data_IF_662668336750
#
_entry.id   IF_662668336750
#
_cell.length_a   1.000
_cell.length_b   1.000
_cell.length_c   1.000
_cell.angle_alpha   90.00
_cell.angle_beta   90.00
_cell.angle_gamma   90.00
#
_symmetry.space_group_name_H-M   'P 1'
#
loop_
_entity.id
_entity.type
_entity.pdbx_description
1 polymer ?
#
# COMPACT_ATOMS: atom_id res chain seq x y z
N UNK A 1 -1.92 27.14 0.22
CA UNK A 1 -2.14 26.60 1.53
C UNK A 1 -3.72 25.53 0.78
N UNK A 2 -3.60 25.03 -0.21
CA UNK A 2 -4.94 24.41 -0.87
C UNK A 2 -5.08 22.20 -0.11
N UNK A 3 -6.00 22.24 0.97
CA UNK A 3 -5.89 20.88 1.35
C UNK A 3 -6.95 20.23 0.41
N UNK A 4 -6.30 19.33 -0.43
CA UNK A 4 -7.00 18.01 -1.65
C UNK A 4 -7.69 17.44 -0.42
N UNK A 5 -9.09 17.72 -0.79
CA UNK A 5 -9.70 16.69 0.37
C UNK A 5 -9.70 15.46 -0.53
N UNK A 6 -9.57 14.53 -0.58
CA UNK A 6 -9.60 12.84 -1.17
C UNK A 6 -11.59 12.68 -0.76
N UNK A 7 -11.77 12.62 -2.37
CA UNK A 7 -13.31 12.62 -2.41
C UNK A 7 -13.42 11.15 -1.88
N UNK A 8 -14.61 10.89 -1.11
CA UNK A 8 -15.09 10.07 -0.37
C UNK A 8 -16.18 9.25 -1.29
N UNK A 9 -15.55 7.78 -1.84
CA UNK A 9 -16.19 6.80 -2.75
C UNK A 9 -17.55 6.64 -2.12
N UNK A 10 -18.60 7.22 -2.38
CA UNK A 10 -20.13 6.73 -1.94
C UNK A 10 -19.88 5.34 -1.18
N UNK A 11 -20.12 4.86 -0.25
CA UNK A 11 -20.32 3.94 0.55
C UNK A 11 -20.80 2.94 -0.10
N UNK A 12 -21.64 2.48 -0.92
CA UNK A 12 -22.61 1.42 -1.20
C UNK A 12 -21.53 0.27 -1.94
N UNK A 13 -20.07 0.50 -2.28
CA UNK A 13 -19.77 -0.50 -2.86
C UNK A 13 -18.15 -1.63 -2.39
N UNK A 14 -18.12 -1.60 -1.15
CA UNK A 14 -16.90 -1.50 -0.29
C UNK A 14 -17.35 -3.33 -0.52
N UNK A 15 -16.03 -3.90 -0.59
CA UNK A 15 -16.12 -5.49 -0.67
C UNK A 15 -17.47 -6.26 -1.17
N UNK A 16 -18.03 -5.69 -2.08
CA UNK A 16 -18.77 -6.48 -3.24
C UNK A 16 -18.20 -7.32 -4.07
N UNK A 17 -18.61 -8.77 -4.33
CA UNK A 17 -18.12 -9.61 -5.04
C UNK A 17 -17.75 -9.05 -7.04
N UNK A 18 -17.02 -9.05 -7.54
CA UNK A 18 -17.05 -9.55 -8.69
C UNK A 18 -17.84 -9.60 -9.78
N UNK A 19 -19.24 -10.22 -9.51
CA UNK A 19 -20.49 -10.97 -10.43
C UNK A 19 -21.48 -9.78 -10.15
N UNK A 20 -21.27 -9.27 -8.55
CA UNK A 20 -22.22 -7.95 -8.51
C UNK A 20 -21.96 -6.74 -9.02
N UNK A 21 -20.74 -6.54 -9.14
CA UNK A 21 -20.15 -5.08 -9.91
C UNK A 21 -20.95 -5.32 -11.06
N UNK A 22 -20.11 -6.32 -11.89
CA UNK A 22 -20.01 -6.84 -12.82
C UNK A 22 -21.86 -6.05 -13.80
N UNK A 23 -22.53 -6.83 -12.69
CA UNK A 23 -23.92 -6.78 -12.81
C UNK A 23 -24.17 -5.47 -12.87
N UNK A 24 -24.43 -4.92 -11.78
CA UNK A 24 -24.72 -3.27 -12.21
C UNK A 24 -24.06 -2.71 -12.94
N UNK A 25 -23.07 -3.07 -13.62
CA UNK A 25 -22.85 -2.62 -15.41
C UNK A 25 -23.34 -3.06 -16.19
N UNK A 26 -24.80 -4.23 -16.42
CA UNK A 26 -24.98 -5.02 -17.14
C UNK A 26 -24.19 -6.26 -17.57
N UNK A 27 -23.29 -6.13 -17.17
CA UNK A 27 -22.26 -7.42 -17.76
C UNK A 27 -22.44 -8.91 -17.12
N UNK A 28 -22.66 -9.50 -17.88
CA UNK A 28 -22.48 -11.16 -16.86
C UNK A 28 -21.28 -11.74 -17.29
N UNK A 29 -20.58 -11.84 -16.14
CA UNK A 29 -19.19 -12.84 -15.94
C UNK A 29 -19.43 -13.91 -15.73
N UNK A 30 -17.94 -14.88 -15.37
CA UNK A 30 -18.35 -16.37 -14.88
C UNK A 30 -18.05 -15.94 -13.54
N UNK A 31 -18.63 -17.09 -12.75
CA UNK A 31 -18.96 -17.17 -11.34
C UNK A 31 -17.36 -17.29 -10.46
N UNK A 32 -16.07 -17.61 -11.50
CA UNK A 32 -15.44 -17.92 -11.13
C UNK A 32 -14.26 -16.45 -11.17
N UNK A 33 -14.47 -15.87 -11.67
CA UNK A 33 -14.43 -14.55 -11.77
C UNK A 33 -13.41 -13.80 -10.23
N UNK A 34 -12.36 -13.50 -10.44
CA UNK A 34 -11.89 -12.99 -9.12
C UNK A 34 -11.03 -11.47 -9.32
N UNK A 35 -11.20 -11.22 -10.51
CA UNK A 35 -10.67 -9.85 -10.78
C UNK A 35 -11.55 -8.73 -11.58
N UNK A 36 -12.19 -7.72 -11.98
CA UNK A 36 -12.26 -6.95 -12.60
C UNK A 36 -10.98 -5.78 -13.14
N UNK A 37 -10.89 -5.43 -14.41
CA UNK A 37 -9.28 -5.33 -14.56
C UNK A 37 -10.20 -4.03 -15.86
N UNK A 38 -9.58 -2.41 -15.83
CA UNK A 38 -9.59 -1.69 -17.08
C UNK A 38 -8.65 -1.04 -17.17
N UNK A 39 -8.27 -0.47 -18.74
CA UNK A 39 -7.97 0.28 -18.79
C UNK A 39 -8.17 1.59 -18.66
N UNK A 40 -7.36 2.91 -18.11
CA UNK A 40 -7.86 4.07 -18.05
C UNK A 40 -6.87 5.58 -17.95
N UNK A 41 -6.95 6.37 -18.44
CA UNK A 41 -6.33 7.49 -17.45
C UNK A 41 -6.00 7.64 -16.03
N UNK A 42 -4.98 7.97 -16.10
CA UNK A 42 -4.20 8.42 -14.38
C UNK A 42 -5.13 9.48 -13.83
N UNK A 43 -6.24 10.54 -14.44
CA UNK A 43 -7.11 11.19 -13.59
C UNK A 43 -8.50 10.48 -13.68
N UNK A 44 -8.87 9.38 -14.23
CA UNK A 44 -9.77 8.11 -14.00
C UNK A 44 -10.04 8.60 -12.48
N UNK A 45 -11.40 8.52 -11.90
CA UNK A 45 -11.66 8.10 -10.52
C UNK A 45 -11.28 6.97 -9.99
N UNK A 46 -11.12 5.73 -10.61
CA UNK A 46 -11.24 4.64 -10.78
C UNK A 46 -9.32 4.30 -9.93
N UNK A 47 -8.14 5.34 -10.89
CA UNK A 47 -6.66 5.14 -10.57
C UNK A 47 -6.48 6.13 -9.68
N UNK A 48 -7.52 7.31 -9.00
CA UNK A 48 -7.54 8.04 -8.30
C UNK A 48 -7.83 7.99 -6.52
N UNK A 49 -8.81 7.03 -6.42
CA UNK A 49 -9.51 6.85 -5.69
C UNK A 49 -9.31 5.41 -4.91
N UNK A 50 -9.39 5.23 -3.51
CA UNK A 50 -9.39 3.77 -2.61
C UNK A 50 -10.55 3.55 -3.15
N UNK A 51 -10.60 1.91 -3.85
CA UNK A 51 -12.45 1.67 -4.21
C UNK A 51 -12.57 1.03 -2.93
N UNK A 52 -11.45 -0.22 -2.18
CA UNK A 52 -12.00 -1.30 -1.48
C UNK A 52 -12.37 -2.54 -2.41
N UNK A 53 -12.61 -2.40 -3.57
CA UNK A 53 -13.54 -3.70 -4.62
C UNK A 53 -12.11 -4.59 -5.22
N UNK A 54 -12.84 -5.77 -5.87
CA UNK A 54 -11.99 -5.99 -6.71
C UNK A 54 -12.01 -5.34 -8.10
N UNK A 55 -11.64 -4.10 -8.34
CA UNK A 55 -11.77 -3.73 -9.69
C UNK A 55 -9.94 -3.05 -9.55
N UNK A 56 -9.18 -3.12 -10.57
CA UNK A 56 -7.51 -2.83 -10.88
C UNK A 56 -8.05 -1.74 -11.66
N UNK A 57 -8.06 -1.15 -11.72
CA UNK A 57 -7.44 0.11 -13.04
C UNK A 57 -5.32 -0.43 -13.38
N UNK A 58 -5.80 -0.27 -14.22
CA UNK A 58 -4.25 -0.42 -14.87
C UNK A 58 -3.91 0.99 -15.65
N UNK A 59 -3.25 1.64 -15.65
CA UNK A 59 -2.57 3.21 -16.35
C UNK A 59 -1.03 2.40 -16.91
N UNK A 60 -1.43 3.01 -18.34
CA UNK A 60 -0.19 2.34 -19.17
C UNK A 60 0.69 4.10 -19.01
N UNK A 61 2.22 3.63 -19.30
CA UNK A 61 3.33 4.53 -19.20
C UNK A 61 4.14 4.75 -20.08
N UNK A 62 5.26 5.33 -20.42
CA UNK A 62 5.74 5.20 -21.71
C UNK A 62 7.36 4.18 -21.31
N UNK A 63 7.83 4.76 -20.33
CA UNK A 63 9.21 4.63 -18.98
C UNK A 63 8.37 4.69 -17.72
N UNK A 64 9.97 3.73 -16.82
CA UNK A 64 9.58 3.36 -15.57
C UNK A 64 10.03 5.09 -14.60
N UNK A 65 10.64 6.01 -15.28
CA UNK A 65 10.56 7.17 -14.58
C UNK A 65 9.16 7.85 -14.87
N UNK A 66 8.21 8.02 -15.85
CA UNK A 66 7.12 8.37 -15.77
C UNK A 66 6.30 7.46 -14.67
N UNK A 67 6.54 5.86 -14.81
CA UNK A 67 5.82 5.33 -14.12
C UNK A 67 5.60 5.17 -12.27
N UNK A 68 6.76 5.62 -12.13
CA UNK A 68 7.19 5.64 -10.69
C UNK A 68 6.67 7.67 -10.64
N UNK A 69 6.69 8.35 -11.67
CA UNK A 69 6.54 9.69 -11.07
C UNK A 69 4.68 9.65 -11.32
N UNK A 70 4.02 9.32 -12.08
CA UNK A 70 2.70 8.57 -11.48
C UNK A 70 2.65 7.92 -10.30
N UNK A 71 2.86 7.08 -10.11
CA UNK A 71 2.84 6.38 -8.61
C UNK A 71 2.84 7.25 -7.58
N UNK A 72 3.80 8.25 -7.16
CA UNK A 72 4.02 9.04 -6.28
C UNK A 72 3.15 10.12 -6.18
N UNK A 73 2.24 10.49 -7.32
CA UNK A 73 1.16 11.29 -7.74
C UNK A 73 -0.21 10.59 -7.18
N UNK A 74 -0.34 9.77 -7.43
CA UNK A 74 -1.72 8.70 -7.30
C UNK A 74 -1.39 8.57 -5.69
N UNK A 75 -0.59 8.04 -5.25
CA UNK A 75 -0.42 7.40 -3.98
C UNK A 75 -0.88 8.81 -2.97
N UNK A 76 -1.19 10.07 -3.64
CA UNK A 76 -1.43 11.71 -2.67
C UNK A 76 -0.62 11.70 -0.97
N UNK A 77 0.24 11.30 -1.18
CA UNK A 77 0.84 11.41 -0.10
C UNK A 77 0.83 10.61 1.38
N UNK A 78 0.32 9.66 1.31
CA UNK A 78 -0.45 8.66 2.14
C UNK A 78 1.07 7.40 2.88
N UNK A 79 1.63 7.29 2.06
CA UNK A 79 3.22 6.98 2.30
C UNK A 79 2.49 5.63 3.04
N UNK A 80 1.81 4.92 2.86
CA UNK A 80 1.47 3.76 3.38
C UNK A 80 1.93 2.55 2.76
N UNK A 81 1.52 2.07 1.23
CA UNK A 81 1.84 0.90 1.12
C UNK A 81 2.39 1.13 -0.86
N UNK A 82 3.65 1.21 -1.23
CA UNK A 82 3.28 0.84 -2.79
C UNK A 82 4.44 -0.59 -3.14
N UNK A 83 4.19 -1.23 -4.84
CA UNK A 83 4.50 -2.13 -4.88
C UNK A 83 4.80 -2.08 -6.19
N UNK A 84 6.00 -2.56 -6.63
CA UNK A 84 6.99 -2.85 -7.78
C UNK A 84 7.06 -3.88 -8.29
N UNK A 85 6.73 -4.39 -9.51
CA UNK A 85 7.56 -5.99 -10.20
C UNK A 85 8.29 -5.41 -11.36
N UNK A 86 9.59 -5.55 -11.27
CA UNK A 86 10.61 -5.26 -12.01
C UNK A 86 11.60 -6.87 -11.81
N UNK A 87 12.46 -7.17 -12.73
CA UNK A 87 13.83 -8.18 -12.97
C UNK A 87 15.11 -7.39 -12.47
N UNK A 88 14.98 -5.87 -12.92
CA UNK A 88 16.45 -5.32 -12.74
C UNK A 88 16.95 -4.58 -11.28
N UNK A 89 17.56 -5.17 -10.96
CA UNK A 89 17.42 -4.73 -9.44
C UNK A 89 18.02 -2.94 -9.48
N UNK A 90 18.97 -2.46 -10.07
CA UNK A 90 18.78 -1.14 -10.27
C UNK A 90 17.95 0.21 -10.21
N UNK A 91 16.55 0.05 -10.58
CA UNK A 91 15.32 0.05 -11.03
C UNK A 91 14.91 0.14 -9.56
N UNK A 92 15.70 -0.64 -8.17
CA UNK A 92 15.07 -0.94 -7.20
C UNK A 92 16.04 -0.60 -6.12
N UNK A 93 16.53 0.80 -6.48
CA UNK A 93 17.18 1.26 -5.45
C UNK A 93 16.42 2.92 -5.67
N UNK A 94 15.95 2.58 -4.79
CA UNK A 94 14.81 4.11 -4.75
C UNK A 94 15.93 5.50 -4.61
N UNK A 95 15.96 5.86 -5.16
CA UNK A 95 16.88 7.69 -4.74
C UNK A 95 15.42 7.95 -3.56
N UNK A 96 16.12 7.53 -2.56
CA UNK A 96 15.54 7.69 -1.14
C UNK A 96 14.82 8.47 -0.31
N UNK A 97 15.09 9.33 -1.14
CA UNK A 97 13.83 10.83 -1.14
C UNK A 97 12.65 10.93 -1.76
N UNK A 98 12.43 10.03 -3.50
CA UNK A 98 10.88 9.94 -4.05
C UNK A 98 10.14 8.74 -3.54
N UNK A 99 10.62 8.51 -2.78
CA UNK A 99 10.10 7.07 -1.93
C UNK A 99 10.21 6.62 -0.76
N UNK A 100 9.67 7.44 0.20
CA UNK A 100 9.82 7.61 1.47
C UNK A 100 7.93 6.59 2.11
N UNK A 101 7.77 5.72 0.91
CA UNK A 101 6.09 4.80 1.40
C UNK A 101 6.82 3.68 3.03
N UNK A 102 6.10 3.51 3.33
CA UNK A 102 6.29 2.98 4.89
C UNK A 102 6.95 1.01 4.57
N UNK A 103 6.25 0.85 2.83
CA UNK A 103 6.28 -0.36 2.89
C UNK A 103 6.03 -0.33 1.32
N UNK A 104 7.39 -0.72 0.39
CA UNK A 104 8.15 -0.94 -0.41
C UNK A 104 7.94 -2.06 -1.06
N UNK A 105 7.39 -3.09 -1.19
CA UNK A 105 6.88 -4.39 -2.14
C UNK A 105 7.84 -4.44 -3.35
N UNK A 106 9.08 -4.97 -3.54
CA UNK A 106 9.52 -5.43 -4.65
C UNK A 106 9.18 -7.01 -4.64
N UNK A 107 8.62 -7.44 -5.78
CA UNK A 107 8.01 -8.45 -6.82
C UNK A 107 7.09 -9.04 -5.93
N UNK A 108 5.82 -8.54 -4.63
CA UNK A 108 4.84 -9.28 -4.34
C UNK A 108 4.03 -9.24 -4.36
N UNK A 109 3.21 -9.37 -3.61
CA UNK A 109 1.80 -9.73 -3.60
C UNK A 109 1.40 -8.85 -2.39
N UNK A 110 0.59 -7.95 -2.43
CA UNK A 110 0.80 -6.82 -1.08
C UNK A 110 0.41 -7.57 0.22
N UNK A 111 -0.77 -8.69 -0.01
CA UNK A 111 -1.51 -8.75 1.11
C UNK A 111 -0.18 -10.58 1.98
N UNK A 112 1.07 -10.75 1.24
CA UNK A 112 2.28 -11.64 1.56
C UNK A 112 2.47 -11.25 2.81
N UNK A 113 2.62 -10.22 3.68
CA UNK A 113 3.29 -9.93 4.88
C UNK A 113 2.67 -10.44 6.13
N UNK A 114 1.40 -10.53 6.09
CA UNK A 114 0.50 -9.72 7.39
C UNK A 114 -0.08 -11.95 7.71
N UNK A 115 0.16 -12.97 6.76
CA UNK A 115 -0.67 -13.94 7.18
C UNK A 115 0.02 -15.38 6.36
N UNK A 116 1.41 -15.20 6.14
CA UNK A 116 2.23 -15.79 5.00
C UNK A 116 3.33 -16.16 5.39
N UNK A 117 3.73 -16.80 6.24
CA UNK A 117 4.84 -17.24 6.95
C UNK A 117 6.14 -16.64 6.70
N UNK A 118 6.81 -15.87 6.32
CA UNK A 118 7.87 -14.79 6.15
C UNK A 118 8.19 -13.86 7.04
N UNK A 119 9.61 -13.23 7.24
CA UNK A 119 10.56 -12.53 7.54
C UNK A 119 9.54 -11.39 7.92
N UNK A 120 8.84 -10.84 9.24
CA UNK A 120 8.18 -9.70 9.21
C UNK A 120 7.34 -9.80 10.98
N UNK A 121 6.73 -9.04 10.92
CA UNK A 121 5.99 -8.84 12.14
C UNK A 121 4.35 -9.19 11.18
N UNK A 122 3.58 -9.89 12.10
CA UNK A 122 1.99 -10.19 11.35
C UNK A 122 1.58 -8.55 11.88
N UNK A 123 0.63 -7.78 11.75
CA UNK A 123 0.25 -7.08 12.53
C UNK A 123 -1.08 -6.68 11.15
N UNK A 124 -2.21 -5.83 11.66
CA UNK A 124 -3.50 -5.48 11.51
C UNK A 124 -3.25 -3.74 11.54
N UNK A 125 -2.01 -3.34 12.42
CA UNK A 125 -2.30 -2.15 12.75
C UNK A 125 -0.75 -1.33 12.08
N UNK A 126 -0.60 -0.82 10.78
CA UNK A 126 0.19 -0.14 10.43
C UNK A 126 -0.11 1.87 10.59
N UNK A 127 0.83 2.21 11.40
CA UNK A 127 0.87 3.62 11.49
C UNK A 127 1.43 4.45 10.71
N UNK A 128 0.87 4.91 9.93
CA UNK A 128 1.64 5.80 8.79
C UNK A 128 1.59 7.21 9.32
N UNK A 129 0.81 8.17 9.86
CA UNK A 129 1.18 9.35 10.16
C UNK A 129 2.20 9.83 11.39
N UNK A 130 2.47 8.66 12.30
CA UNK A 130 3.28 8.86 13.18
C UNK A 130 4.35 8.10 13.36
N UNK A 131 4.64 7.05 12.05
CA UNK A 131 5.90 6.56 11.68
C UNK A 131 6.36 5.38 12.49
N UNK A 132 5.90 5.26 13.02
CA UNK A 132 6.17 3.82 14.19
C UNK A 132 6.08 2.57 13.50
N UNK A 133 5.71 2.79 11.96
CA UNK A 133 5.17 1.85 10.78
C UNK A 133 4.67 0.17 11.40
N UNK A 134 5.30 -0.70 11.48
CA UNK A 134 4.43 -2.35 11.70
C UNK A 134 4.96 -2.39 13.23
N UNK A 135 3.43 -2.14 13.89
CA UNK A 135 3.60 -2.32 14.96
C UNK A 135 4.16 -3.33 15.70
N UNK A 136 4.39 -3.25 17.05
CA UNK A 136 4.64 -4.56 18.02
C UNK A 136 4.30 -4.57 19.21
N UNK A 137 4.84 -5.76 19.93
CA UNK A 137 4.92 -5.08 21.65
C UNK A 137 5.48 -3.71 22.19
N UNK A 138 6.67 -3.74 21.33
CA UNK A 138 7.31 -2.64 21.41
C UNK A 138 7.27 -1.15 21.07
N UNK A 139 5.82 -1.12 20.42
CA UNK A 139 5.28 -0.04 20.42
C UNK A 139 4.13 0.48 21.15
N UNK A 140 3.94 -0.73 21.99
CA UNK A 140 2.87 -0.24 23.10
C UNK A 140 3.57 0.08 24.22
N UNK A 141 5.02 0.04 24.55
CA UNK A 141 5.77 0.00 25.68
C UNK A 141 6.28 1.80 25.97
N UNK A 142 6.25 2.03 27.03
CA UNK A 142 7.38 3.09 27.27
C UNK A 142 9.10 2.45 27.61
N UNK A 143 9.97 2.96 27.17
CA UNK A 143 10.94 2.67 27.09
C UNK A 143 11.98 3.25 28.40
N UNK A 144 12.33 2.74 29.70
CA UNK A 144 13.06 2.96 30.35
C UNK A 144 14.06 2.71 30.39
N UNK A 145 15.80 3.89 30.49
CA UNK A 145 16.62 3.70 30.51
C UNK A 145 17.07 3.70 32.26
N UNK A 146 17.81 3.04 33.00
CA UNK A 146 18.16 2.80 34.36
C UNK A 146 20.28 2.71 33.96
N UNK A 147 20.91 3.52 34.43
CA UNK A 147 22.33 2.88 34.64
C UNK A 147 22.51 3.14 36.11
N UNK A 148 23.27 1.91 35.81
CA UNK A 148 23.96 1.82 37.67
C UNK A 148 25.59 1.64 37.52
N UNK A 149 25.72 2.90 38.09
CA UNK A 149 27.17 3.00 38.63
C UNK A 149 27.65 2.18 39.34
N UNK A 150 28.95 1.70 39.63
CA UNK A 150 29.63 0.75 40.28
C UNK A 150 29.47 -0.69 41.09
N UNK A 151 27.97 -0.91 40.19
CA UNK A 151 27.64 -2.23 40.51
C UNK A 151 27.03 -3.10 39.24
N UNK A 152 27.15 -4.60 39.44
CA UNK A 152 26.36 -5.64 38.27
C UNK A 152 27.81 -5.55 37.33
N UNK A 153 28.75 -4.96 37.59
CA UNK A 153 30.73 -6.04 36.74
C UNK A 153 30.89 -6.98 37.36
N UNK A 154 30.29 -8.12 36.63
CA UNK A 154 30.61 -9.33 37.17
C UNK A 154 31.97 -10.12 36.33
N UNK A 155 33.24 -9.80 36.27
CA UNK A 155 34.11 -10.68 35.79
C UNK A 155 33.97 -12.05 35.94
#
# INVERSE_FOLDING_TARGET
MTSAAKARSAATGSGRDEGKIAAAIGLQVPAQTRLLFVETPASHPFAVTELMMPVLPVVRVANVEEAIALAVQLEGGCHHTAAMHSRKHRQHEPDGERHRHQHLRQKWTVHRRAWAGRRGLDTMTITTPTGEGVTSARTFVRLRRCVLVDAFRIV
#
